data_IF_154257201580
#
_entry.id   IF_154257201580
#
_cell.length_a   1.000
_cell.length_b   1.000
_cell.length_c   1.000
_cell.angle_alpha   90.00
_cell.angle_beta   90.00
_cell.angle_gamma   90.00
#
_symmetry.space_group_name_H-M   'P 1'
#
loop_
_entity.id
_entity.type
_entity.pdbx_description
1 polymer ?
#
# COMPACT_ATOMS: atom_id res chain seq x y z
N UNK A 1 36.71 -0.64 -21.09
CA UNK A 1 38.12 -0.93 -21.66
C UNK A 1 38.41 -1.19 -22.81
N UNK A 2 37.36 -2.08 -23.88
CA UNK A 2 38.03 -1.89 -25.15
C UNK A 2 38.17 -0.25 -25.93
N UNK A 3 36.38 0.12 -25.80
CA UNK A 3 36.88 1.47 -26.76
C UNK A 3 37.69 2.73 -26.09
N UNK A 4 38.08 2.26 -24.77
CA UNK A 4 39.34 3.50 -24.50
C UNK A 4 40.47 2.90 -25.25
N UNK A 5 40.90 1.63 -25.20
CA UNK A 5 41.91 1.28 -25.89
C UNK A 5 41.54 1.53 -27.58
N UNK A 6 40.96 1.52 -27.89
CA UNK A 6 40.48 1.74 -29.65
C UNK A 6 40.31 3.30 -29.88
N UNK A 7 40.47 3.97 -28.56
CA UNK A 7 40.52 5.68 -29.43
C UNK A 7 41.92 6.21 -28.51
N UNK A 8 42.77 5.07 -27.68
CA UNK A 8 43.90 5.95 -27.51
C UNK A 8 44.53 5.35 -29.26
N UNK A 9 44.47 4.21 -29.64
CA UNK A 9 45.55 3.54 -30.46
C UNK A 9 44.90 4.54 -31.81
N UNK A 10 43.91 5.22 -32.09
CA UNK A 10 43.32 6.14 -32.96
C UNK A 10 44.10 7.55 -32.87
N UNK A 11 43.84 7.86 -31.35
CA UNK A 11 44.71 9.00 -31.43
C UNK A 11 46.43 9.12 -31.51
N UNK A 12 46.95 7.90 -31.09
CA UNK A 12 48.27 7.63 -31.39
C UNK A 12 48.59 7.31 -32.85
N UNK A 13 47.55 6.72 -33.62
CA UNK A 13 47.76 7.12 -35.69
C UNK A 13 47.38 8.44 -35.68
N UNK A 14 46.37 9.24 -35.29
CA UNK A 14 46.45 10.27 -35.86
C UNK A 14 47.37 11.60 -35.52
N UNK A 15 47.99 11.29 -34.06
CA UNK A 15 49.22 12.61 -34.10
C UNK A 15 50.63 12.18 -35.07
N UNK A 16 50.83 11.05 -35.12
CA UNK A 16 51.79 10.12 -35.91
C UNK A 16 51.47 10.92 -37.70
N UNK A 17 50.67 10.89 -38.03
CA UNK A 17 49.78 11.13 -39.52
C UNK A 17 50.20 12.83 -39.27
N UNK A 18 49.71 12.97 -38.26
CA UNK A 18 50.11 14.65 -38.51
C UNK A 18 51.55 15.29 -38.59
N UNK A 19 52.25 14.53 -37.81
CA UNK A 19 53.91 14.61 -37.83
C UNK A 19 54.44 14.77 -39.20
N UNK A 20 54.36 13.78 -40.19
CA UNK A 20 54.07 13.24 -41.63
C UNK A 20 55.67 12.70 -41.31
N UNK A 21 56.72 12.60 -40.28
CA UNK A 21 57.88 11.91 -40.48
C UNK A 21 57.46 10.51 -40.68
N UNK A 22 57.19 9.75 -39.96
CA UNK A 22 56.41 8.15 -40.48
C UNK A 22 55.31 7.87 -40.92
N UNK A 23 54.18 8.59 -41.08
CA UNK A 23 53.27 8.06 -41.43
C UNK A 23 53.20 9.24 -42.65
N UNK A 24 52.42 8.46 -44.23
CA UNK A 24 51.94 9.82 -45.13
C UNK A 24 51.07 9.09 -45.38
N UNK A 25 49.71 9.88 -45.91
CA UNK A 25 48.55 9.31 -46.24
C UNK A 25 48.51 9.63 -47.56
N UNK A 26 48.78 8.24 -48.81
CA UNK A 26 48.21 8.72 -50.32
C UNK A 26 46.72 8.76 -50.58
N UNK A 27 46.66 9.86 -51.47
CA UNK A 27 44.98 9.23 -51.84
C UNK A 27 44.90 8.45 -52.80
N UNK A 28 44.14 7.87 -52.47
CA UNK A 28 43.05 6.32 -53.09
C UNK A 28 41.58 7.31 -53.92
N UNK A 29 42.01 7.00 -55.06
CA UNK A 29 40.54 6.93 -55.72
C UNK A 29 39.78 5.88 -55.11
N UNK A 30 38.46 5.89 -54.63
CA UNK A 30 37.18 5.56 -54.50
C UNK A 30 36.75 5.42 -55.51
N UNK A 31 36.63 3.91 -56.85
CA UNK A 31 35.41 3.78 -57.78
C UNK A 31 34.29 3.42 -56.88
N UNK A 32 33.20 4.56 -57.30
CA UNK A 32 32.46 4.26 -56.83
C UNK A 32 31.43 3.22 -56.70
N UNK A 33 31.55 2.58 -55.75
CA UNK A 33 30.38 1.13 -55.73
C UNK A 33 29.24 1.09 -55.61
N UNK A 34 28.76 0.08 -57.64
CA UNK A 34 27.17 0.61 -57.01
C UNK A 34 26.08 0.35 -55.92
N UNK A 35 25.03 1.35 -55.76
CA UNK A 35 24.55 1.03 -54.77
C UNK A 35 23.58 -0.19 -53.75
N UNK A 36 23.78 -1.07 -55.29
CA UNK A 36 22.74 -2.41 -54.65
C UNK A 36 24.05 -2.70 -53.84
N UNK A 37 25.08 -2.75 -53.74
CA UNK A 37 26.13 -3.68 -53.09
C UNK A 37 26.99 -2.56 -52.03
N UNK A 38 26.67 -1.62 -51.71
CA UNK A 38 26.70 -0.87 -50.19
C UNK A 38 26.98 -2.06 -49.20
N UNK A 39 27.67 -2.29 -48.66
CA UNK A 39 27.42 -3.55 -47.38
C UNK A 39 27.00 -2.11 -46.13
N UNK A 40 27.60 -0.63 -46.15
CA UNK A 40 27.39 0.04 -45.00
C UNK A 40 25.93 0.45 -45.17
N UNK A 41 25.29 0.20 -46.29
CA UNK A 41 23.51 0.42 -46.21
C UNK A 41 22.80 -1.17 -45.50
N UNK A 42 23.26 -2.08 -45.18
CA UNK A 42 22.58 -2.87 -44.57
C UNK A 42 23.31 -3.31 -43.48
N UNK A 43 24.21 -2.45 -42.68
CA UNK A 43 24.59 -2.56 -41.42
C UNK A 43 24.06 -1.31 -40.74
N UNK A 44 23.52 -0.20 -41.46
CA UNK A 44 22.63 0.85 -40.91
C UNK A 44 21.14 0.64 -40.86
N UNK A 45 20.87 -0.27 -41.33
CA UNK A 45 19.87 -1.14 -41.64
C UNK A 45 19.88 -1.59 -40.02
N UNK A 46 20.59 -2.64 -39.99
CA UNK A 46 20.42 -3.46 -38.78
C UNK A 46 20.92 -3.15 -37.52
N UNK A 47 21.80 -1.64 -37.51
CA UNK A 47 21.84 -1.11 -36.07
C UNK A 47 20.60 0.09 -35.77
N UNK A 48 19.91 0.47 -37.15
CA UNK A 48 18.94 1.06 -36.91
C UNK A 48 17.49 0.12 -36.13
N UNK A 49 17.53 -0.94 -36.58
CA UNK A 49 16.42 -1.91 -36.06
C UNK A 49 16.72 -2.24 -34.52
N UNK A 50 18.12 -2.91 -34.38
CA UNK A 50 18.46 -3.12 -32.98
C UNK A 50 18.25 -1.97 -31.95
N UNK A 51 18.39 -0.55 -32.44
CA UNK A 51 18.29 0.65 -31.49
C UNK A 51 17.43 0.76 -31.34
N UNK A 52 15.93 -0.22 -32.31
CA UNK A 52 14.76 0.22 -31.95
C UNK A 52 14.07 -0.50 -31.26
N UNK A 53 14.64 -1.67 -31.24
CA UNK A 53 14.40 -2.62 -30.22
C UNK A 53 14.41 -2.38 -28.51
N UNK A 54 15.98 -1.80 -28.53
CA UNK A 54 16.40 -1.75 -27.17
C UNK A 54 15.58 -0.87 -26.63
N UNK A 55 15.34 0.54 -27.52
CA UNK A 55 14.43 1.50 -26.71
C UNK A 55 13.15 0.96 -26.80
N UNK A 56 12.33 0.10 -27.57
CA UNK A 56 11.32 -1.01 -26.96
C UNK A 56 11.31 -1.95 -25.41
N UNK A 57 12.24 -2.40 -25.70
CA UNK A 57 12.44 -2.94 -24.39
C UNK A 57 12.72 -2.04 -22.96
N UNK A 58 13.36 -1.04 -23.27
CA UNK A 58 13.36 0.11 -21.86
C UNK A 58 12.44 0.72 -22.19
N UNK A 59 11.59 0.99 -22.35
CA UNK A 59 9.89 1.42 -22.06
C UNK A 59 9.28 0.59 -21.43
N UNK A 60 9.10 -0.73 -21.45
CA UNK A 60 8.43 -1.61 -21.27
C UNK A 60 8.81 -2.14 -20.39
N UNK A 61 10.61 -1.61 -19.96
CA UNK A 61 11.35 -2.23 -18.55
C UNK A 61 10.32 -0.41 -17.91
N UNK A 62 10.13 0.48 -17.89
CA UNK A 62 9.65 1.70 -17.29
C UNK A 62 8.37 1.61 -17.50
N UNK A 63 8.00 1.31 -17.76
CA UNK A 63 6.21 0.84 -17.24
C UNK A 63 6.00 -0.15 -16.36
N UNK A 64 7.00 -1.53 -16.17
CA UNK A 64 6.98 -2.07 -15.20
C UNK A 64 7.25 -1.71 -13.90
N UNK A 65 8.26 -0.67 -13.58
CA UNK A 65 8.81 0.11 -12.60
C UNK A 65 7.90 1.12 -12.21
N UNK A 66 7.31 1.48 -12.63
CA UNK A 66 5.79 2.62 -12.39
C UNK A 66 4.96 1.69 -12.04
N UNK A 67 4.36 0.43 -12.34
CA UNK A 67 3.33 -0.28 -12.04
C UNK A 67 4.46 -0.89 -10.11
N UNK A 68 5.54 -0.97 -10.33
CA UNK A 68 5.74 -1.37 -9.19
C UNK A 68 6.01 -0.58 -7.87
N UNK A 69 6.49 0.58 -8.73
CA UNK A 69 6.62 1.63 -7.27
C UNK A 69 5.15 1.57 -6.96
N UNK A 70 3.75 1.71 -7.54
CA UNK A 70 2.74 1.93 -7.13
C UNK A 70 2.26 0.94 -5.53
N UNK A 71 2.38 -0.17 -6.48
CA UNK A 71 2.31 -1.46 -5.85
C UNK A 71 3.07 -1.52 -4.56
N UNK A 72 4.30 -1.13 -4.68
CA UNK A 72 5.25 -0.94 -3.29
C UNK A 72 4.97 0.47 -2.28
N UNK A 73 3.57 1.26 -2.80
CA UNK A 73 3.20 2.14 -1.88
C UNK A 73 2.55 1.72 -0.92
N UNK A 74 1.26 1.04 -2.06
CA UNK A 74 0.40 0.29 -1.29
C UNK A 74 0.70 -1.04 -0.51
N UNK A 75 1.87 -1.58 -0.72
CA UNK A 75 2.44 -2.50 0.52
C UNK A 75 2.81 -1.59 1.66
N UNK A 76 3.54 -0.62 1.46
CA UNK A 76 3.73 0.10 2.57
C UNK A 76 2.81 0.68 3.04
N UNK A 77 1.30 0.94 2.92
CA UNK A 77 0.35 0.99 3.61
C UNK A 77 -0.30 -0.21 3.89
N UNK A 78 -0.48 -1.13 3.53
CA UNK A 78 -1.07 -2.33 4.04
C UNK A 78 -0.02 -2.61 5.22
N UNK A 79 1.64 -2.47 5.43
CA UNK A 79 1.73 -2.70 6.58
C UNK A 79 1.87 -1.80 7.21
N UNK A 80 1.60 -0.37 7.30
CA UNK A 80 0.96 0.33 8.19
C UNK A 80 -0.33 0.17 8.91
N UNK A 81 -1.27 -0.07 8.59
CA UNK A 81 -2.57 -0.92 8.47
C UNK A 81 -2.16 -2.24 9.34
N UNK A 82 -1.38 -3.20 8.78
CA UNK A 82 -1.29 -4.39 9.63
C UNK A 82 -0.50 -3.71 11.11
N UNK A 83 0.46 -2.97 10.93
CA UNK A 83 1.47 -2.68 11.72
C UNK A 83 -0.02 -2.02 13.01
N UNK A 84 -0.94 -0.95 12.76
CA UNK A 84 -1.92 -0.13 13.45
C UNK A 84 -2.42 -1.17 13.79
N UNK A 85 -3.29 -2.41 13.49
CA UNK A 85 -4.20 -3.55 13.66
C UNK A 85 -3.34 -4.37 14.85
N UNK A 86 -1.87 -4.73 14.54
CA UNK A 86 -1.12 -5.21 15.88
C UNK A 86 -1.38 -4.58 16.81
N UNK A 87 -1.01 -3.12 16.61
CA UNK A 87 -1.46 -2.09 17.95
C UNK A 87 -2.49 -2.82 18.61
N UNK A 88 -3.65 -2.35 18.33
CA UNK A 88 -4.85 -2.59 18.40
C UNK A 88 -5.05 -3.98 19.15
N UNK A 89 -4.85 -4.93 18.80
CA UNK A 89 -5.17 -5.79 19.20
C UNK A 89 -4.19 -6.06 20.75
N UNK A 90 -3.25 -5.45 20.88
CA UNK A 90 -2.69 -5.54 22.23
C UNK A 90 -3.63 -5.12 23.22
N UNK A 91 -4.93 -4.23 22.90
CA UNK A 91 -5.44 -3.95 24.13
C UNK A 91 -6.98 -4.23 23.96
N UNK A 92 -7.08 -4.67 22.77
CA UNK A 92 -8.91 -5.02 22.27
C UNK A 92 -8.59 -6.84 21.57
N UNK A 93 -9.69 -7.22 22.16
CA UNK A 93 -9.85 -8.52 21.71
C UNK A 93 -10.74 -8.77 20.46
N UNK A 94 -9.73 -9.06 19.56
CA UNK A 94 -10.39 -8.68 18.06
C UNK A 94 -10.30 -9.85 17.35
N UNK A 95 -11.10 -10.49 16.28
CA UNK A 95 -11.19 -11.72 15.62
C UNK A 95 -11.98 -11.61 14.40
N UNK A 96 -11.31 -12.03 13.54
CA UNK A 96 -11.40 -12.42 11.65
C UNK A 96 -12.80 -13.09 12.09
N UNK A 97 -13.91 -12.76 10.99
CA UNK A 97 -14.94 -13.00 10.79
C UNK A 97 -15.31 -12.92 9.36
N UNK A 98 -15.51 -13.82 8.46
CA UNK A 98 -15.27 -13.78 7.34
C UNK A 98 -14.44 -12.80 6.93
N UNK A 99 -14.66 -11.72 5.69
CA UNK A 99 -14.24 -11.11 5.78
C UNK A 99 -13.86 -9.59 6.66
N UNK A 100 -14.67 -9.69 7.65
CA UNK A 100 -14.87 -8.83 8.90
C UNK A 100 -13.26 -9.28 9.86
N UNK A 101 -12.86 -7.79 10.23
CA UNK A 101 -12.04 -7.68 11.62
C UNK A 101 -13.35 -6.93 12.91
N UNK A 102 -13.45 -8.02 13.82
CA UNK A 102 -14.47 -7.42 14.68
C UNK A 102 -13.79 -8.01 15.90
N UNK A 103 -13.72 -6.44 17.11
CA UNK A 103 -13.71 -6.20 18.38
C UNK A 103 -15.16 -6.51 19.49
N UNK A 104 -14.59 -6.41 20.50
CA UNK A 104 -16.13 -6.78 21.00
C UNK A 104 -15.55 -5.67 22.45
N UNK A 105 -16.76 -5.13 22.39
CA UNK A 105 -16.95 -3.92 24.11
C UNK A 105 -18.13 -4.65 25.17
N UNK A 106 -18.66 -6.00 24.91
CA UNK A 106 -19.89 -6.43 25.74
C UNK A 106 -18.93 -6.62 27.78
N UNK A 107 -18.06 -6.17 27.46
CA UNK A 107 -17.25 -6.81 28.85
C UNK A 107 -17.69 -8.15 29.19
N UNK A 108 -18.47 -8.89 28.18
CA UNK A 108 -18.21 -10.61 28.87
C UNK A 108 -17.01 -11.18 29.78
N UNK A 109 -15.92 -11.01 29.22
CA UNK A 109 -14.73 -11.02 29.90
C UNK A 109 -15.14 -10.60 31.43
N UNK A 110 -14.79 -9.35 31.48
CA UNK A 110 -15.91 -9.06 33.49
C UNK A 110 -16.53 -9.54 34.03
N UNK A 111 -17.85 -10.45 33.33
CA UNK A 111 -18.81 -10.76 34.03
C UNK A 111 -20.11 -9.81 33.35
N UNK A 112 -20.06 -9.45 32.69
CA UNK A 112 -21.02 -8.55 31.96
C UNK A 112 -22.05 -9.75 31.57
N UNK A 113 -23.34 -9.85 31.99
CA UNK A 113 -24.81 -10.57 31.28
C UNK A 113 -25.52 -9.16 30.51
N UNK A 114 -25.26 -8.06 29.76
CA UNK A 114 -25.84 -7.57 28.93
C UNK A 114 -25.90 -8.52 27.41
N UNK A 115 -27.49 -8.70 27.22
CA UNK A 115 -27.96 -9.75 26.20
C UNK A 115 -27.34 -9.03 24.87
N UNK A 116 -27.10 -7.52 24.68
CA UNK A 116 -26.63 -7.13 23.17
C UNK A 116 -25.31 -7.57 23.12
N UNK A 117 -24.90 -7.68 21.79
CA UNK A 117 -23.70 -7.80 20.72
C UNK A 117 -22.72 -6.40 21.10
N UNK A 118 -22.03 -6.26 22.33
CA UNK A 118 -21.18 -5.08 21.98
C UNK A 118 -20.23 -4.87 21.10
N UNK A 119 -20.24 -5.38 19.79
CA UNK A 119 -19.06 -5.92 18.46
C UNK A 119 -18.84 -4.22 17.62
N UNK A 120 -17.83 -4.14 17.83
CA UNK A 120 -17.32 -3.16 16.79
C UNK A 120 -16.54 -3.49 15.42
N UNK A 121 -16.41 -3.18 14.15
CA UNK A 121 -15.64 -3.41 13.28
C UNK A 121 -14.81 -2.33 13.08
N UNK A 122 -13.32 -3.11 12.65
CA UNK A 122 -12.41 -2.38 12.00
C UNK A 122 -11.96 -2.41 10.68
N UNK A 123 -11.88 -1.72 10.03
CA UNK A 123 -11.85 -1.60 8.66
C UNK A 123 -10.45 -0.60 8.40
N UNK A 124 -10.52 -1.04 6.92
CA UNK A 124 -8.91 -0.22 6.39
C UNK A 124 -9.06 1.06 5.86
N UNK A 125 -8.64 2.02 6.51
CA UNK A 125 -8.95 3.21 5.51
C UNK A 125 -8.54 3.56 4.63
N UNK A 126 -9.54 3.92 3.52
CA UNK A 126 -9.01 3.86 1.93
C UNK A 126 -9.21 5.58 1.49
N UNK A 127 -9.70 6.46 1.85
CA UNK A 127 -9.89 8.24 1.80
C UNK A 127 -8.74 8.58 1.78
N UNK A 128 -7.50 8.13 1.48
CA UNK A 128 -6.14 8.69 1.01
C UNK A 128 -5.73 8.68 -0.12
N UNK A 129 -6.22 9.87 -0.79
CA UNK A 129 -5.71 10.72 -2.38
C UNK A 129 -4.24 10.28 -2.33
N UNK A 130 -3.92 9.80 -3.26
CA UNK A 130 -1.97 8.99 -3.11
C UNK A 130 -1.26 10.10 -4.09
N UNK A 131 -1.97 10.98 -4.70
CA UNK A 131 -0.80 12.29 -5.11
C UNK A 131 -0.96 13.40 -4.16
N UNK A 132 -2.07 13.24 -2.83
CA UNK A 132 -2.42 14.40 -1.93
C UNK A 132 -0.38 14.02 -0.99
N UNK A 133 -0.37 15.21 -0.40
CA UNK A 133 0.40 15.06 1.18
C UNK A 133 -0.16 14.35 2.38
N UNK A 134 -0.12 13.13 2.47
CA UNK A 134 -0.24 12.60 3.80
C UNK A 134 -0.98 13.50 4.68
N UNK A 135 -2.16 13.72 5.41
CA UNK A 135 -2.13 14.21 6.09
C UNK A 135 -1.33 13.82 7.68
N UNK A 136 -0.87 14.83 8.97
CA UNK A 136 -0.04 13.82 9.85
C UNK A 136 -1.05 13.54 10.60
N UNK A 137 -2.10 13.98 10.86
CA UNK A 137 -3.61 12.73 11.34
C UNK A 137 -3.64 11.43 10.79
N UNK A 138 -3.67 10.96 9.71
CA UNK A 138 -3.78 9.94 8.96
C UNK A 138 -4.09 8.97 10.22
N UNK A 139 -5.30 8.10 10.09
CA UNK A 139 -4.51 7.05 10.93
C UNK A 139 -5.78 5.66 9.32
N UNK A 140 -4.52 4.43 9.57
CA UNK A 140 -4.63 3.76 8.59
C UNK A 140 -5.92 2.92 9.07
N UNK A 141 -6.59 2.89 9.85
CA UNK A 141 -7.27 2.14 10.70
C UNK A 141 -8.82 2.96 10.75
N UNK A 142 -9.87 2.67 10.22
CA UNK A 142 -11.16 3.27 10.95
C UNK A 142 -11.33 2.20 11.36
N UNK A 143 -12.79 2.89 12.79
CA UNK A 143 -13.75 1.74 13.35
C UNK A 143 -15.01 1.97 13.29
N UNK A 144 -16.20 0.96 12.73
CA UNK A 144 -17.22 1.32 12.83
C UNK A 144 -17.88 0.68 14.31
N UNK A 145 -18.53 1.63 14.84
CA UNK A 145 -18.99 1.36 16.17
C UNK A 145 -20.94 1.48 15.66
N UNK A 146 -21.38 0.40 16.02
CA UNK A 146 -22.82 0.49 15.92
C UNK A 146 -23.64 1.72 16.49
N UNK A 147 -24.95 1.98 16.25
CA UNK A 147 -25.06 3.63 16.37
C UNK A 147 -26.00 3.00 17.93
N UNK A 148 -26.66 1.98 18.76
CA UNK A 148 -27.00 1.46 19.77
C UNK A 148 -25.90 1.29 20.60
N UNK A 149 -24.38 1.56 20.26
CA UNK A 149 -23.00 1.63 21.55
C UNK A 149 -23.00 2.95 21.57
N UNK A 150 -23.24 3.88 20.32
CA UNK A 150 -22.68 5.47 20.18
C UNK A 150 -22.92 6.13 21.48
N UNK A 151 -22.21 7.23 21.62
CA UNK A 151 -22.62 8.16 22.64
C UNK A 151 -21.96 7.91 23.98
N UNK A 152 -22.59 8.54 24.79
CA UNK A 152 -22.46 8.30 26.42
C UNK A 152 -23.69 7.96 27.19
N UNK A 153 -23.55 7.04 28.36
CA UNK A 153 -24.67 6.96 29.08
C UNK A 153 -24.01 7.42 30.22
N UNK A 154 -25.01 7.60 31.51
CA UNK A 154 -24.85 7.72 32.59
C UNK A 154 -25.64 7.25 33.84
N UNK A 155 -25.59 6.13 34.45
CA UNK A 155 -26.81 6.16 35.79
C UNK A 155 -26.92 7.24 36.58
N UNK A 156 -27.87 8.18 36.87
CA UNK A 156 -28.09 9.48 37.39
C UNK A 156 -28.51 9.06 38.82
N UNK A 157 -28.09 9.25 39.95
CA UNK A 157 -28.54 8.74 41.30
C UNK A 157 -29.35 10.03 41.70
N UNK A 158 -30.41 10.24 42.13
CA UNK A 158 -31.07 11.60 42.90
C UNK A 158 -31.72 11.12 44.08
N UNK A 159 -31.38 11.56 44.91
CA UNK A 159 -32.14 11.30 46.45
C UNK A 159 -33.40 12.47 46.83
N UNK A 160 -34.71 12.11 46.54
CA UNK A 160 -35.96 13.12 46.59
C UNK A 160 -36.73 12.91 47.79
N UNK A 161 -36.70 14.26 49.02
CA UNK A 161 -37.56 14.00 49.85
C UNK A 161 -39.09 12.90 49.64
N UNK A 162 -39.65 12.45 50.41
CA UNK A 162 -41.01 11.59 49.87
C UNK A 162 -41.95 12.55 49.55
N UNK A 163 -42.56 12.32 48.67
CA UNK A 163 -43.58 13.54 47.97
C UNK A 163 -44.78 12.40 48.19
N UNK A 164 -45.98 12.98 48.93
CA UNK A 164 -47.60 12.28 49.01
C UNK A 164 -47.90 11.42 48.22
N UNK A 165 -48.02 11.49 46.49
CA UNK A 165 -47.77 12.06 45.16
C UNK A 165 -47.26 10.86 44.67
N UNK A 166 -45.86 10.31 45.05
CA UNK A 166 -45.21 8.92 44.21
C UNK A 166 -45.46 7.80 44.80
N UNK A 167 -46.90 7.43 44.36
CA UNK A 167 -47.26 5.50 44.27
C UNK A 167 -45.70 4.89 44.25
N UNK A 168 -45.92 3.73 45.06
CA UNK A 168 -44.99 2.49 45.33
C UNK A 168 -43.95 2.64 43.72
N UNK A 169 -42.96 3.62 43.69
CA UNK A 169 -41.80 3.22 42.83
C UNK A 169 -41.33 1.90 42.98
N UNK A 170 -42.31 0.83 42.17
CA UNK A 170 -42.36 -0.46 42.38
C UNK A 170 -40.30 -1.15 42.73
N UNK A 171 -39.97 -1.29 43.58
CA UNK A 171 -38.34 -2.26 43.91
C UNK A 171 -38.07 -3.25 42.66
N UNK A 172 -37.31 -2.89 41.71
CA UNK A 172 -36.75 -3.57 40.93
C UNK A 172 -35.52 -4.30 41.62
N UNK A 173 -35.41 -5.39 41.50
CA UNK A 173 -34.57 -6.04 42.24
C UNK A 173 -33.55 -6.95 41.05
N UNK A 174 -32.27 -6.51 40.76
CA UNK A 174 -31.77 -6.67 39.80
C UNK A 174 -31.11 -7.89 39.65
N UNK A 175 -31.43 -8.81 40.66
CA UNK A 175 -30.33 -10.38 40.81
C UNK A 175 -31.26 -11.38 40.37
N UNK A 176 -32.33 -11.31 39.82
CA UNK A 176 -33.11 -12.37 39.75
C UNK A 176 -32.47 -13.48 38.94
N UNK A 177 -31.94 -15.06 38.63
CA UNK A 177 -31.75 -15.59 37.85
C UNK A 177 -33.06 -16.26 37.32
N UNK A 178 -33.66 -16.23 35.97
CA UNK A 178 -34.78 -16.96 35.75
C UNK A 178 -34.62 -18.34 36.53
N UNK A 179 -35.49 -19.10 36.80
CA UNK A 179 -35.54 -20.55 37.38
C UNK A 179 -36.17 -21.06 36.02
N UNK A 180 -35.74 -22.28 35.59
CA UNK A 180 -35.77 -23.20 34.25
C UNK A 180 -36.74 -24.23 34.59
N UNK A 181 -38.08 -23.80 33.75
CA UNK A 181 -39.46 -24.48 33.55
C UNK A 181 -39.18 -25.85 33.34
N UNK A 182 -39.88 -26.62 34.67
CA UNK A 182 -40.16 -27.79 34.35
C UNK A 182 -40.45 -28.40 33.38
N UNK A 183 -40.56 -29.28 32.35
CA UNK A 183 -41.37 -29.50 31.42
C UNK A 183 -42.69 -30.69 32.10
N UNK A 184 -43.84 -30.87 31.93
CA UNK A 184 -44.46 -31.73 31.92
C UNK A 184 -44.66 -33.00 31.41
N UNK A 185 -44.60 -33.97 32.27
CA UNK A 185 -44.50 -35.36 31.46
C UNK A 185 -46.07 -35.52 31.18
#
# INVERSE_FOLDING_TARGET
>A
RSALTEMCVLYDVLSIVRDKKFMTLDPVSQDALPPKQNPQTLQLISKKKSLAGAAQILLKGAERLTKSVTENQENKLQRDFNSELLRLRQHWKLRKVGDKILGDLSYRSAGSLFPHHGTFEVIKNTDLDLDKKIPEDYCPLDVQIPSDLEGSAYIKVSIQKQAPDIGDLGTVNLFKRPLPKSKPG
#
